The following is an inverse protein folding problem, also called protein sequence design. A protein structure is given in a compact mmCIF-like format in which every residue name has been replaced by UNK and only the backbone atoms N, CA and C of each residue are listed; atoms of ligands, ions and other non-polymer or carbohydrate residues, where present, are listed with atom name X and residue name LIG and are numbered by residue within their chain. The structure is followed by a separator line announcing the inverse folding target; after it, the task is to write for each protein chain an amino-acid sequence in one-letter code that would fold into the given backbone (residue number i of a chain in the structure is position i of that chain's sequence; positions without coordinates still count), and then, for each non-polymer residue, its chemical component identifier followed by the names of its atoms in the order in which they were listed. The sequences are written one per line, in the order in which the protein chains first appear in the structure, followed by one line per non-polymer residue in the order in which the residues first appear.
data_IF_841826483749
#
_entry.id   IF_841826483749
#
_cell.length_a   1.000
_cell.length_b   1.000
_cell.length_c   1.000
_cell.angle_alpha   90.00
_cell.angle_beta   90.00
_cell.angle_gamma   90.00
#
_symmetry.space_group_name_H-M   'P 1'
#
loop_
_entity.id
_entity.type
_entity.pdbx_description
1 polymer ?
#
# COMPACT_ATOMS: atom_id res chain seq x y z
N UNK A 1 -41.30 25.45 5.95
CA UNK A 1 -40.29 25.77 4.90
C UNK A 1 -39.42 23.99 5.59
N UNK A 2 -39.46 23.39 4.88
CA UNK A 2 -38.46 22.43 4.89
C UNK A 2 -37.07 22.64 4.30
N UNK A 3 -36.70 22.13 4.79
CA UNK A 3 -35.09 22.46 4.69
C UNK A 3 -34.55 22.18 2.88
N UNK A 4 -34.17 22.85 2.26
CA UNK A 4 -33.37 22.60 0.73
C UNK A 4 -32.79 21.38 0.71
N UNK A 5 -33.35 20.53 0.17
CA UNK A 5 -32.89 19.24 -0.76
C UNK A 5 -31.68 19.54 -1.75
N UNK A 6 -30.72 19.76 -0.87
CA UNK A 6 -29.65 19.82 -1.83
C UNK A 6 -29.07 18.35 -2.36
N UNK A 7 -29.79 18.33 -3.25
CA UNK A 7 -30.08 17.19 -4.34
C UNK A 7 -28.33 16.51 -4.49
N UNK A 8 -27.93 16.08 -3.85
CA UNK A 8 -25.90 15.23 -3.81
C UNK A 8 -26.64 14.77 -5.05
N UNK A 9 -25.19 15.14 -6.79
CA UNK A 9 -25.32 14.61 -7.54
C UNK A 9 -25.05 13.07 -7.07
N UNK A 10 -26.11 11.95 -8.14
CA UNK A 10 -26.04 10.72 -7.82
C UNK A 10 -26.28 10.13 -9.17
N UNK A 11 -25.16 9.16 -9.40
CA UNK A 11 -25.58 8.47 -10.66
C UNK A 11 -25.74 6.78 -10.71
N UNK A 12 -26.47 6.15 -11.64
CA UNK A 12 -26.28 4.89 -11.34
C UNK A 12 -25.13 4.06 -11.49
N UNK A 13 -24.79 3.05 -10.79
CA UNK A 13 -23.73 2.08 -10.57
C UNK A 13 -23.62 1.57 -12.42
N UNK A 14 -22.51 1.41 -13.14
CA UNK A 14 -22.60 0.58 -13.94
C UNK A 14 -23.08 -1.28 -14.19
N UNK A 15 -23.88 -1.52 -14.87
CA UNK A 15 -24.17 -2.92 -14.86
C UNK A 15 -25.34 -3.26 -13.36
N UNK A 16 -25.62 -1.78 -12.96
CA UNK A 16 -26.72 -2.44 -11.53
C UNK A 16 -27.89 -1.60 -11.98
N UNK A 17 -28.10 -0.61 -13.35
CA UNK A 17 -29.07 0.66 -13.49
C UNK A 17 -30.06 -0.30 -12.69
N UNK A 18 -30.43 0.95 -11.62
CA UNK A 18 -32.06 0.42 -10.95
C UNK A 18 -32.23 -0.30 -9.93
N UNK A 19 -31.22 -0.76 -10.16
CA UNK A 19 -31.14 -1.40 -8.30
C UNK A 19 -30.01 -0.84 -7.72
N UNK A 20 -28.85 0.06 -7.84
CA UNK A 20 -27.91 0.55 -7.09
C UNK A 20 -27.38 1.52 -7.72
N UNK A 21 -27.68 2.90 -7.10
CA UNK A 21 -27.21 4.04 -6.96
C UNK A 21 -25.82 4.54 -6.69
N UNK A 22 -24.67 5.34 -6.86
CA UNK A 22 -23.48 6.25 -5.79
C UNK A 22 -23.69 7.31 -5.99
N UNK A 23 -23.42 7.84 -4.18
CA UNK A 23 -23.25 9.38 -4.59
C UNK A 23 -21.29 10.03 -4.52
N UNK A 24 -21.72 11.31 -4.59
CA UNK A 24 -20.06 12.23 -4.90
C UNK A 24 -19.43 11.90 -3.87
N UNK A 25 -20.20 11.60 -2.43
CA UNK A 25 -19.66 11.73 -1.20
C UNK A 25 -19.53 10.37 -0.72
N UNK A 26 -19.53 9.18 -1.83
CA UNK A 26 -19.31 7.92 -1.12
C UNK A 26 -19.77 6.79 -1.00
N UNK A 27 -21.22 7.41 -0.72
CA UNK A 27 -21.72 6.00 -0.25
C UNK A 27 -22.79 5.26 -1.46
N UNK A 28 -23.20 4.13 -1.16
CA UNK A 28 -23.71 3.66 -2.00
C UNK A 28 -25.51 3.24 -1.84
N UNK A 29 -26.06 3.18 -2.55
CA UNK A 29 -27.25 3.13 -1.85
C UNK A 29 -28.11 1.85 -2.52
N UNK A 30 -28.61 1.05 -2.45
CA UNK A 30 -29.81 0.13 -3.15
C UNK A 30 -31.34 0.39 -2.89
N UNK A 31 -31.55 0.32 -3.92
CA UNK A 31 -33.26 0.57 -4.31
C UNK A 31 -34.16 -0.17 -4.57
N UNK A 32 -35.13 -0.41 -3.57
CA UNK A 32 -35.97 -1.31 -3.92
C UNK A 32 -37.55 -1.43 -4.60
N UNK A 33 -38.18 -2.71 -5.03
CA UNK A 33 -39.15 -2.20 -5.86
C UNK A 33 -40.27 -1.65 -5.75
N UNK A 34 -40.37 -0.80 -3.98
CA UNK A 34 -41.42 -0.19 -3.95
C UNK A 34 -41.19 1.32 -3.49
N UNK A 35 -39.70 1.66 -4.44
CA UNK A 35 -39.10 2.84 -4.20
C UNK A 35 -38.02 3.33 -3.10
N UNK A 36 -38.34 2.95 -2.09
CA UNK A 36 -37.32 2.79 -0.77
C UNK A 36 -35.86 2.45 -1.00
N UNK A 37 -35.17 3.10 -0.73
CA UNK A 37 -33.54 2.90 -0.70
C UNK A 37 -33.18 2.95 0.63
N UNK A 38 -31.95 2.06 0.53
CA UNK A 38 -30.77 1.86 1.71
C UNK A 38 -29.25 1.74 1.48
N UNK A 39 -28.91 2.62 2.38
CA UNK A 39 -27.24 3.05 2.38
C UNK A 39 -26.53 1.55 2.59
N UNK A 40 -25.79 1.15 1.97
CA UNK A 40 -25.08 -0.15 1.76
C UNK A 40 -23.67 -0.03 2.74
N UNK A 41 -23.98 0.05 4.20
CA UNK A 41 -22.52 0.20 4.63
C UNK A 41 -21.53 -1.05 4.43
N UNK A 42 -20.48 -0.98 3.37
CA UNK A 42 -19.42 -1.58 3.27
C UNK A 42 -18.90 -2.47 4.02
N UNK A 43 -17.50 -3.36 4.08
CA UNK A 43 -16.92 -4.03 5.20
C UNK A 43 -15.74 -4.15 4.85
N UNK A 44 -15.12 -4.61 5.65
CA UNK A 44 -13.46 -4.11 5.58
C UNK A 44 -13.08 -5.61 5.64
N UNK A 45 -12.25 -6.43 4.15
CA UNK A 45 -11.78 -7.45 4.09
C UNK A 45 -10.15 -6.92 3.72
N UNK A 46 -8.79 -7.45 4.62
CA UNK A 46 -7.89 -7.56 4.48
C UNK A 46 -7.49 -5.74 4.01
N UNK A 47 -7.80 -4.93 4.99
CA UNK A 47 -7.81 -3.63 5.23
C UNK A 47 -8.30 -2.91 3.79
N UNK A 48 -9.00 -3.18 2.80
CA UNK A 48 -10.08 -3.14 1.48
C UNK A 48 -11.32 -2.76 2.17
N UNK A 49 -11.84 -1.56 1.97
CA UNK A 49 -13.65 -1.54 1.93
C UNK A 49 -14.19 -1.92 0.69
N UNK A 50 -15.07 -3.30 0.91
CA UNK A 50 -15.69 -4.12 0.00
C UNK A 50 -17.67 -3.64 -0.12
N UNK A 51 -18.15 -3.82 -1.16
CA UNK A 51 -19.35 -3.88 -0.89
C UNK A 51 -19.67 -4.94 -2.01
N UNK A 52 -20.83 -5.67 -1.71
CA UNK A 52 -21.67 -6.49 -2.18
C UNK A 52 -22.82 -6.43 -3.14
N UNK A 53 -22.54 -6.29 -4.19
CA UNK A 53 -23.62 -6.10 -5.42
C UNK A 53 -24.16 -7.17 -6.10
N UNK A 54 -25.20 -7.35 -6.68
CA UNK A 54 -26.52 -8.52 -6.70
C UNK A 54 -27.14 -7.74 -8.32
N UNK A 55 -26.43 -8.63 -9.54
CA UNK A 55 -27.08 -8.19 -10.74
C UNK A 55 -28.23 -8.56 -11.09
N UNK A 56 -28.93 -8.33 -12.25
CA UNK A 56 -30.25 -8.44 -12.83
C UNK A 56 -30.57 -10.16 -12.53
N UNK A 57 -29.55 -11.09 -12.78
CA UNK A 57 -29.71 -12.54 -12.76
C UNK A 57 -29.15 -12.65 -11.56
N UNK A 58 -29.34 -12.20 -10.62
CA UNK A 58 -29.11 -12.60 -9.28
C UNK A 58 -27.68 -13.56 -8.50
N UNK A 59 -26.83 -12.83 -9.69
CA UNK A 59 -25.34 -13.06 -9.24
C UNK A 59 -24.81 -12.26 -8.23
N UNK A 60 -24.38 -12.56 -7.50
CA UNK A 60 -23.73 -10.83 -6.31
C UNK A 60 -22.22 -11.33 -6.38
N UNK A 61 -21.58 -10.16 -6.77
CA UNK A 61 -20.64 -9.84 -7.03
C UNK A 61 -19.65 -8.51 -6.11
N UNK A 62 -18.46 -9.38 -4.95
CA UNK A 62 -17.83 -8.53 -4.16
C UNK A 62 -17.03 -7.64 -4.87
N UNK A 63 -17.19 -6.65 -4.60
CA UNK A 63 -16.70 -4.82 -5.80
C UNK A 63 -16.00 -4.19 -4.38
N UNK A 64 -14.78 -3.78 -4.78
CA UNK A 64 -13.96 -2.41 -3.89
C UNK A 64 -14.89 -1.45 -3.99
N UNK A 65 -15.60 -0.70 -2.91
CA UNK A 65 -16.12 0.21 -2.71
C UNK A 65 -15.63 1.60 -3.46
N UNK A 66 -13.92 1.61 -3.59
CA UNK A 66 -12.99 2.77 -3.99
C UNK A 66 -13.76 2.67 -5.45
N UNK A 67 -13.69 1.53 -5.88
CA UNK A 67 -13.36 1.06 -7.29
C UNK A 67 -15.08 1.36 -7.91
N UNK A 68 -15.81 1.00 -7.05
CA UNK A 68 -17.27 1.24 -7.77
C UNK A 68 -17.73 2.68 -7.89
N UNK A 69 -17.27 3.60 -6.66
CA UNK A 69 -17.42 4.95 -7.00
C UNK A 69 -16.90 5.58 -8.01
N UNK A 70 -15.25 5.40 -8.33
CA UNK A 70 -14.52 5.67 -9.63
C UNK A 70 -15.56 5.39 -10.98
N UNK A 71 -15.50 3.84 -10.73
CA UNK A 71 -16.26 3.70 -12.36
C UNK A 71 -18.12 4.50 -12.53
N UNK A 72 -18.53 4.79 -11.10
CA UNK A 72 -19.46 5.25 -11.28
C UNK A 72 -19.72 6.75 -12.39
N UNK A 73 -18.60 7.56 -11.34
CA UNK A 73 -18.46 8.56 -12.12
C UNK A 73 -17.66 9.57 -12.62
N UNK A 74 -16.36 8.58 -12.99
CA UNK A 74 -15.19 8.46 -14.12
C UNK A 74 -15.19 7.91 -14.89
N UNK A 75 -15.90 6.81 -15.13
CA UNK A 75 -15.99 5.60 -16.31
C UNK A 75 -15.04 4.35 -15.88
N UNK A 76 -14.84 3.60 -16.40
CA UNK A 76 -13.80 2.02 -16.82
C UNK A 76 -12.39 2.47 -16.11
N UNK A 77 -11.86 1.87 -15.37
CA UNK A 77 -10.42 2.18 -14.84
C UNK A 77 -9.51 1.51 -15.65
N UNK A 78 -8.67 2.33 -16.12
CA UNK A 78 -7.85 1.90 -17.62
C UNK A 78 -6.94 0.52 -17.49
N UNK A 79 -6.24 -0.42 -18.00
CA UNK A 79 -5.62 -1.57 -17.42
C UNK A 79 -4.27 -0.82 -16.98
N UNK A 80 -3.60 -1.82 -15.94
CA UNK A 80 -2.07 -1.12 -14.84
C UNK A 80 -2.68 -0.52 -13.99
N UNK A 81 -3.66 0.38 -13.70
CA UNK A 81 -4.21 1.43 -12.90
C UNK A 81 -4.92 0.95 -11.64
N UNK A 82 -5.18 1.38 -10.55
CA UNK A 82 -5.82 0.97 -9.32
C UNK A 82 -5.98 2.89 -9.17
N UNK A 83 -7.37 2.48 -8.34
CA UNK A 83 -8.15 3.60 -7.31
C UNK A 83 -7.52 3.68 -6.10
N UNK A 84 -6.82 4.72 -5.37
CA UNK A 84 -6.28 4.71 -4.15
C UNK A 84 -7.30 6.16 -3.72
N UNK A 85 -6.69 6.61 -2.70
CA UNK A 85 -7.09 7.58 -1.89
C UNK A 85 -6.05 8.57 -1.66
N UNK A 86 -6.32 10.15 -1.91
CA UNK A 86 -4.80 10.93 -2.21
C UNK A 86 -4.95 11.11 -0.43
N UNK A 87 -5.91 11.14 0.31
CA UNK A 87 -5.68 11.22 1.84
C UNK A 87 -5.94 10.01 2.45
N UNK A 88 -5.08 9.16 3.22
CA UNK A 88 -5.42 8.20 3.58
C UNK A 88 -6.06 8.29 5.34
N UNK A 89 -5.63 9.53 5.73
CA UNK A 89 -7.04 9.64 7.12
C UNK A 89 -8.07 10.50 6.65
N UNK A 90 -8.52 10.77 5.89
CA UNK A 90 -9.71 10.58 5.56
C UNK A 90 -10.38 9.59 5.11
N UNK A 91 -11.49 8.41 6.01
CA UNK A 91 -11.55 7.41 5.83
C UNK A 91 -13.14 7.32 4.62
N UNK A 92 -12.82 8.39 4.18
CA UNK A 92 -14.20 8.99 3.26
C UNK A 92 -13.81 8.28 1.56
N UNK A 93 -14.34 7.64 1.09
CA UNK A 93 -14.34 7.17 -0.30
C UNK A 93 -15.08 8.00 -1.47
N UNK A 94 -15.10 9.61 -0.87
CA UNK A 94 -15.75 10.69 -1.57
C UNK A 94 -15.11 10.11 -2.98
N UNK A 95 -15.51 11.15 -4.32
CA UNK A 95 -15.02 10.76 -5.22
C UNK A 95 -13.57 12.20 -5.53
N UNK A 96 -13.88 12.94 -4.40
CA UNK A 96 -12.52 13.98 -4.56
C UNK A 96 -11.57 13.68 -4.21
N UNK A 97 -12.01 12.48 -3.13
CA UNK A 97 -9.94 12.23 -2.65
C UNK A 97 -10.14 11.13 -2.76
N UNK A 98 -10.16 10.21 -4.23
CA UNK A 98 -9.85 9.20 -5.19
C UNK A 98 -9.06 9.84 -5.59
N UNK A 99 -8.00 8.79 -6.71
CA UNK A 99 -7.20 9.55 -7.73
C UNK A 99 -6.77 7.90 -8.23
N UNK A 100 -6.11 7.69 -9.55
CA UNK A 100 -5.52 6.55 -10.22
C UNK A 100 -4.40 6.88 -9.86
N UNK A 101 -3.62 5.67 -9.92
CA UNK A 101 -1.95 5.59 -9.40
C UNK A 101 -1.97 3.91 -10.26
N UNK A 102 -0.39 4.10 -11.18
CA UNK A 102 -0.03 2.97 -11.54
C UNK A 102 0.18 1.68 -10.60
N UNK A 103 -0.17 0.15 -10.98
CA UNK A 103 0.90 -0.67 -10.28
C UNK A 103 2.42 -0.30 -9.28
N UNK A 104 2.73 -0.04 -10.38
CA UNK A 104 4.08 0.29 -10.04
C UNK A 104 4.52 1.87 -9.00
N UNK A 105 4.00 2.48 -9.26
CA UNK A 105 3.58 3.92 -7.90
C UNK A 105 3.04 3.08 -6.24
N UNK A 106 2.06 2.51 -6.96
CA UNK A 106 1.45 1.95 -5.40
C UNK A 106 2.73 1.18 -5.10
N UNK A 107 3.03 0.38 -5.59
CA UNK A 107 4.51 -0.95 -5.15
C UNK A 107 5.34 0.04 -4.73
N UNK A 108 6.20 1.22 -5.19
CA UNK A 108 7.08 1.89 -4.79
C UNK A 108 6.89 2.62 -3.57
N UNK A 109 5.33 2.78 -3.35
CA UNK A 109 5.35 3.47 -2.40
C UNK A 109 5.04 2.58 -0.82
N UNK A 110 4.45 1.25 -1.21
CA UNK A 110 3.98 0.22 0.02
C UNK A 110 5.22 -0.99 0.35
N UNK A 111 5.94 -0.90 -0.74
CA UNK A 111 6.76 -1.89 -1.02
C UNK A 111 8.25 -1.70 0.37
N UNK A 112 9.24 -1.11 -0.48
CA UNK A 112 10.19 -1.07 0.81
C UNK A 112 10.50 -0.66 2.01
N UNK A 113 9.57 0.80 2.34
CA UNK A 113 9.14 1.12 3.54
C UNK A 113 8.84 0.56 4.78
N UNK A 114 8.20 -0.47 4.56
CA UNK A 114 7.90 -1.06 5.92
C UNK A 114 8.25 -2.58 6.31
N UNK A 115 9.53 -2.83 5.69
CA UNK A 115 10.23 -4.32 5.79
C UNK A 115 11.84 -3.93 6.15
N UNK A 116 12.13 -3.07 5.26
CA UNK A 116 13.61 -2.67 5.54
C UNK A 116 14.25 -2.47 6.36
N UNK A 117 14.85 -3.61 7.43
CA UNK A 117 15.58 -3.66 8.79
C UNK A 117 17.18 -3.68 7.97
N UNK A 118 17.71 -1.87 8.79
CA UNK A 118 18.95 -1.54 8.77
C UNK A 118 19.66 -2.65 8.97
N UNK A 119 21.17 -2.39 8.49
CA UNK A 119 22.08 -3.60 8.41
C UNK A 119 23.29 -2.72 8.42
N UNK A 120 24.41 -3.20 9.35
CA UNK A 120 25.72 -2.56 9.51
C UNK A 120 26.51 -3.23 9.63
N UNK A 121 27.88 -3.33 8.80
CA UNK A 121 29.11 -3.84 8.98
C UNK A 121 29.55 -3.59 10.58
N UNK A 122 30.99 -4.62 11.00
CA UNK A 122 31.10 -4.25 11.95
C UNK A 122 32.48 -4.95 12.00
N UNK A 123 33.38 -4.38 12.68
CA UNK A 123 35.04 -5.29 12.81
C UNK A 123 34.94 -6.07 14.22
N UNK A 124 36.08 -6.67 14.07
CA UNK A 124 36.30 -8.12 15.09
C UNK A 124 35.80 -7.16 16.48
N UNK A 125 35.91 -5.78 16.76
CA UNK A 125 35.63 -5.66 17.61
C UNK A 125 34.71 -5.36 18.43
N UNK A 126 33.68 -5.41 17.27
CA UNK A 126 32.07 -4.97 16.95
C UNK A 126 31.89 -3.18 16.79
N UNK A 127 32.65 -3.13 16.32
CA UNK A 127 32.45 -1.57 16.20
C UNK A 127 32.03 -1.18 14.89
N UNK A 128 31.77 -0.26 14.38
CA UNK A 128 30.50 0.01 12.87
C UNK A 128 31.16 0.80 12.09
N UNK A 129 31.95 -0.36 10.87
CA UNK A 129 32.84 0.23 9.73
C UNK A 129 31.56 0.80 8.69
N UNK A 130 30.48 0.39 8.65
CA UNK A 130 29.42 1.12 7.73
C UNK A 130 27.84 0.02 7.83
N UNK A 131 26.90 1.69 7.22
CA UNK A 131 25.66 1.05 7.54
C UNK A 131 24.68 1.53 6.31
N UNK A 132 23.54 0.42 6.18
CA UNK A 132 22.62 0.23 5.11
C UNK A 132 21.18 0.49 5.45
N UNK A 133 20.28 1.26 4.48
CA UNK A 133 19.14 0.93 5.40
C UNK A 133 18.28 -0.54 5.12
N UNK A 134 18.95 -0.82 4.39
CA UNK A 134 18.32 -2.24 3.99
C UNK A 134 19.47 -3.29 3.58
N UNK A 135 19.23 -4.72 4.22
CA UNK A 135 19.97 -5.59 3.43
C UNK A 135 20.26 -6.02 2.02
N UNK A 136 19.53 -5.47 1.44
CA UNK A 136 19.65 -5.61 -0.37
C UNK A 136 20.64 -4.71 -0.96
N UNK A 137 20.13 -3.47 0.05
CA UNK A 137 21.52 -2.22 -0.64
C UNK A 137 22.68 -2.52 -0.06
N UNK A 138 23.27 -3.39 1.43
CA UNK A 138 24.21 -4.11 1.86
C UNK A 138 24.55 -5.35 1.00
N UNK A 139 23.54 -5.96 0.19
CA UNK A 139 24.21 -6.51 -0.58
C UNK A 139 24.76 -6.73 -1.69
N UNK A 140 24.29 -5.05 -2.47
CA UNK A 140 24.45 -4.90 -3.94
C UNK A 140 26.08 -4.12 -3.52
N UNK A 141 25.96 -3.09 -2.21
CA UNK A 141 27.17 -2.73 -1.98
C UNK A 141 28.48 -3.50 -1.65
N UNK A 142 28.05 -4.67 -0.73
CA UNK A 142 29.72 -5.76 -0.34
C UNK A 142 29.51 -6.89 -2.00
N UNK A 143 28.95 -6.63 -2.94
CA UNK A 143 28.88 -7.47 -3.88
C UNK A 143 28.74 -9.27 -3.28
N UNK A 144 27.65 -9.37 -2.27
CA UNK A 144 27.09 -10.14 -2.32
C UNK A 144 25.82 -10.78 -2.26
N UNK A 145 25.51 -12.05 -2.25
CA UNK A 145 23.87 -12.74 -2.46
C UNK A 145 22.83 -11.84 -1.31
N UNK A 146 21.97 -11.12 -1.73
CA UNK A 146 21.31 -11.02 -0.48
C UNK A 146 20.51 -11.97 0.72
N UNK A 147 20.74 -13.08 0.00
CA UNK A 147 20.10 -14.63 1.21
C UNK A 147 21.47 -14.75 1.99
N UNK A 148 22.61 -14.22 1.61
CA UNK A 148 24.40 -14.29 2.41
C UNK A 148 23.96 -13.46 3.58
N UNK A 149 23.42 -12.17 3.09
CA UNK A 149 23.25 -11.38 3.89
C UNK A 149 22.35 -11.25 5.07
N UNK A 150 21.35 -11.99 4.37
CA UNK A 150 19.86 -12.39 5.52
C UNK A 150 20.53 -13.41 6.56
N UNK A 151 20.89 -14.58 5.98
CA UNK A 151 21.52 -15.53 6.36
C UNK A 151 22.81 -15.16 7.64
N UNK A 152 23.79 -14.53 7.35
CA UNK A 152 24.42 -13.80 8.50
C UNK A 152 23.96 -12.53 9.65
N UNK A 153 23.01 -11.90 9.05
CA UNK A 153 22.18 -11.24 10.52
C UNK A 153 21.36 -12.05 10.85
N UNK A 154 20.88 -12.81 10.37
CA UNK A 154 20.14 -13.85 11.22
C UNK A 154 20.57 -15.09 12.37
N UNK A 155 22.28 -15.07 11.75
CA UNK A 155 22.80 -15.60 13.13
C UNK A 155 23.01 -17.70 12.31
N UNK A 156 22.70 -17.71 10.99
CA UNK A 156 22.60 -19.05 10.51
C UNK A 156 23.84 -19.13 9.93
N UNK A 157 24.61 -18.44 9.76
CA UNK A 157 26.19 -18.41 9.35
C UNK A 157 27.65 -18.90 10.69
N UNK A 158 28.17 -19.79 11.00
CA UNK A 158 28.86 -19.63 11.94
C UNK A 158 29.93 -19.18 12.19
N UNK A 159 30.76 -19.15 10.68
CA UNK A 159 31.60 -18.51 10.16
C UNK A 159 31.31 -17.43 9.07
N UNK A 160 31.04 -16.06 9.44
CA UNK A 160 30.32 -15.15 8.29
C UNK A 160 32.17 -14.90 7.84
N UNK A 161 31.84 -14.53 6.15
CA UNK A 161 32.89 -13.97 5.43
C UNK A 161 33.06 -12.67 5.78
N UNK A 162 31.81 -12.08 5.87
CA UNK A 162 31.68 -10.59 6.01
C UNK A 162 30.61 -10.48 7.49
N UNK A 163 31.45 -9.35 8.66
CA UNK A 163 30.83 -9.52 9.84
C UNK A 163 29.60 -8.36 9.83
N UNK A 164 28.35 -8.69 9.24
CA UNK A 164 27.26 -7.86 9.04
C UNK A 164 25.98 -8.52 9.99
N UNK A 165 25.37 -7.42 10.71
CA UNK A 165 24.19 -7.61 11.56
C UNK A 165 22.95 -6.50 11.58
N UNK A 166 21.66 -7.01 11.95
CA UNK A 166 20.70 -5.94 12.31
C UNK A 166 21.42 -4.53 12.75
N UNK A 167 20.77 -3.47 12.77
CA UNK A 167 21.20 -2.53 13.27
C UNK A 167 20.23 -2.61 15.11
N UNK A 168 21.05 -2.38 15.71
CA UNK A 168 20.19 -2.14 17.25
C UNK A 168 20.12 -0.77 17.39
N UNK A 169 18.84 -0.28 18.31
CA UNK A 169 18.64 0.92 18.77
C UNK A 169 19.93 1.89 19.18
N UNK A 170 21.35 1.09 20.06
CA UNK A 170 22.48 1.20 20.49
C UNK A 170 23.26 2.21 19.30
N UNK A 171 23.00 1.68 17.95
CA UNK A 171 23.99 1.93 16.97
C UNK A 171 22.76 3.31 16.41
N UNK A 172 21.78 4.40 16.94
CA UNK A 172 21.54 5.15 15.91
C UNK A 172 22.20 6.89 16.37
N UNK A 173 23.87 6.64 16.57
CA UNK A 173 24.18 7.94 16.80
C UNK A 173 24.97 7.60 15.03
N UNK A 174 25.31 6.66 14.59
CA UNK A 174 26.12 6.21 13.65
C UNK A 174 26.64 7.14 12.39
N UNK A 175 26.94 8.06 12.10
CA UNK A 175 26.95 8.57 10.16
C UNK A 175 27.89 7.70 9.77
N UNK A 176 27.73 7.50 8.76
CA UNK A 176 28.07 7.48 7.29
C UNK A 176 29.60 8.42 7.05
N UNK A 177 30.53 8.27 7.35
CA UNK A 177 31.61 9.35 6.67
C UNK A 177 31.91 8.79 5.40
N UNK A 178 31.93 10.17 4.36
CA UNK A 178 31.92 9.77 3.12
C UNK A 178 33.51 9.66 2.69
N UNK A 179 33.98 8.60 2.06
CA UNK A 179 35.10 8.25 1.44
C UNK A 179 35.74 7.39 2.24
N UNK A 180 35.28 6.37 3.31
CA UNK A 180 36.32 5.47 3.71
C UNK A 180 36.42 3.95 3.11
N UNK A 181 36.43 4.15 2.03
CA UNK A 181 35.74 2.23 1.41
C UNK A 181 36.92 2.34 0.01
N UNK A 182 37.58 3.13 -0.16
CA UNK A 182 38.70 3.00 -1.31
C UNK A 182 39.55 1.80 -1.24
N UNK A 183 39.78 0.86 0.29
CA UNK A 183 41.56 0.50 0.39
C UNK A 183 41.00 -0.71 1.33
N UNK A 184 39.91 -1.49 1.40
CA UNK A 184 39.83 -2.81 1.47
C UNK A 184 39.98 -3.76 1.18
N UNK A 185 41.32 -4.41 0.90
CA UNK A 185 41.52 -5.54 0.36
C UNK A 185 41.30 -6.70 1.32
N UNK A 186 40.47 -7.55 0.93
CA UNK A 186 39.95 -8.72 1.52
C UNK A 186 41.50 -10.07 1.46
N UNK A 187 42.01 -10.21 2.57
CA UNK A 187 43.48 -11.04 2.94
C UNK A 187 42.14 -12.58 2.71
#
# INVERSE_FOLDING_TARGET
MKDGDYMMPKNWIPGYKGKYFATIEGQIFRVYKNGRTRELKGYKKRNVWCVKLTDEQSNTKELMFQRVIWETFKGPIPPGYLVTRKTPLLNKNNLHNLRLRTKEQSGKRTGPKSRSMPVVLVDDDGGIIDSWPSARKAAKDLFVSYQTVMDVCNGKVKKPVISVRWQKESDMGYQRLPGEFANIQYK
#
